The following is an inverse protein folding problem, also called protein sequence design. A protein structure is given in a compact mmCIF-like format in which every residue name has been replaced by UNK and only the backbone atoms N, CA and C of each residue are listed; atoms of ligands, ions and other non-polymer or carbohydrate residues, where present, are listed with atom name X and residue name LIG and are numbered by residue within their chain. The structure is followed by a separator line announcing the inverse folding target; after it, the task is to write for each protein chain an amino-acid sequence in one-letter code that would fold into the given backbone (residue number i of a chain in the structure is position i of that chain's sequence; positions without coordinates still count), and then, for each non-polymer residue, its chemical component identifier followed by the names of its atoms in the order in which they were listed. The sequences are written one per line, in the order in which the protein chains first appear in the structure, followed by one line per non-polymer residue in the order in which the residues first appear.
data_IF_885752763388
#
_entry.id   IF_885752763388
#
_cell.length_a   1.000
_cell.length_b   1.000
_cell.length_c   1.000
_cell.angle_alpha   90.00
_cell.angle_beta   90.00
_cell.angle_gamma   90.00
#
_symmetry.space_group_name_H-M   'P 1'
#
loop_
_entity.id
_entity.type
_entity.pdbx_description
1 polymer ?
#
# COMPACT_ATOMS: atom_id res chain seq x y z
N UNK A 1 19.32 42.45 11.07
CA UNK A 1 18.84 42.36 10.16
C UNK A 1 17.56 42.36 10.56
N UNK A 2 16.42 43.13 9.26
CA UNK A 2 14.69 42.74 9.64
C UNK A 2 14.39 41.45 9.89
N UNK A 3 13.52 40.86 10.46
CA UNK A 3 12.64 39.71 10.30
C UNK A 3 12.08 39.98 9.08
N UNK A 4 12.05 38.76 8.17
CA UNK A 4 11.16 38.46 7.47
C UNK A 4 9.33 38.31 7.77
N UNK A 5 8.49 38.87 7.18
CA UNK A 5 7.53 38.64 7.46
C UNK A 5 6.50 37.68 6.66
N UNK A 6 6.07 36.41 6.66
CA UNK A 6 5.07 36.09 5.85
C UNK A 6 3.34 36.28 5.87
N UNK A 7 3.22 36.83 4.45
CA UNK A 7 1.25 36.79 4.82
C UNK A 7 0.79 35.66 4.02
N UNK A 8 -0.31 34.91 4.28
CA UNK A 8 -0.98 34.17 3.58
C UNK A 8 -2.38 34.26 3.77
N UNK A 9 -2.75 34.18 2.84
CA UNK A 9 -4.17 33.53 2.30
C UNK A 9 -4.74 32.54 1.98
N UNK A 10 -5.72 31.72 2.85
CA UNK A 10 -6.30 30.49 2.03
C UNK A 10 -7.37 30.77 1.19
N UNK A 11 -8.08 29.96 0.55
CA UNK A 11 -9.48 30.40 -0.13
C UNK A 11 -10.16 28.72 0.33
N UNK A 12 -11.29 28.76 0.21
CA UNK A 12 -12.39 27.71 0.79
C UNK A 12 -11.66 26.43 -0.32
N UNK A 13 -11.50 25.58 0.28
CA UNK A 13 -11.10 24.26 -0.45
C UNK A 13 -12.02 23.61 -1.36
N UNK A 14 -13.02 24.17 -0.89
CA UNK A 14 -14.72 23.31 -1.98
C UNK A 14 -14.82 24.36 -3.13
N UNK A 15 -14.43 25.89 -2.78
CA UNK A 15 -14.38 26.58 -4.36
C UNK A 15 -14.22 26.02 -5.92
N UNK A 16 -15.52 26.33 -6.69
CA UNK A 16 -15.14 25.79 -8.04
C UNK A 16 -14.12 26.73 -8.48
N UNK A 17 -14.22 26.70 -9.84
CA UNK A 17 -13.21 27.70 -10.43
C UNK A 17 -13.63 29.17 -10.94
N UNK A 18 -14.78 29.41 -10.57
CA UNK A 18 -15.60 30.61 -11.18
C UNK A 18 -15.63 31.16 -9.73
N UNK A 19 -16.21 30.35 -8.48
CA UNK A 19 -16.08 31.39 -7.29
C UNK A 19 -14.45 32.09 -7.15
N UNK A 20 -13.38 30.95 -7.27
CA UNK A 20 -12.06 31.20 -7.36
C UNK A 20 -11.61 32.66 -8.00
N UNK A 21 -12.02 32.47 -9.59
CA UNK A 21 -12.24 33.85 -10.48
C UNK A 21 -12.40 35.00 -10.05
N UNK A 22 -14.03 35.02 -9.45
CA UNK A 22 -15.11 36.12 -8.88
C UNK A 22 -13.95 36.40 -7.75
N UNK A 23 -13.89 35.51 -6.45
CA UNK A 23 -12.90 36.36 -5.58
C UNK A 23 -11.75 37.66 -6.12
N UNK A 24 -10.96 36.82 -6.96
CA UNK A 24 -9.86 37.08 -7.56
C UNK A 24 -10.65 38.43 -8.12
N UNK A 25 -11.26 38.77 -9.02
CA UNK A 25 -12.07 40.23 -9.30
C UNK A 25 -12.37 41.12 -7.96
N UNK A 26 -12.89 40.22 -7.05
CA UNK A 26 -13.32 41.53 -5.98
C UNK A 26 -11.95 41.90 -5.22
N UNK A 27 -10.81 41.24 -5.03
CA UNK A 27 -9.70 41.81 -4.72
C UNK A 27 -8.98 43.07 -5.36
N UNK A 28 -8.80 42.47 -6.80
CA UNK A 28 -8.38 43.74 -7.46
C UNK A 28 -6.89 43.84 -7.43
N UNK A 29 -6.44 43.77 -5.85
CA UNK A 29 -4.63 43.82 -5.57
C UNK A 29 -4.83 42.93 -4.97
N UNK A 30 -3.55 42.79 -3.91
CA UNK A 30 -2.89 42.20 -3.13
C UNK A 30 -3.54 42.87 -1.92
N UNK A 31 -4.03 44.15 -1.72
CA UNK A 31 -4.16 44.86 -0.45
C UNK A 31 -5.77 44.49 0.08
N UNK A 32 -6.25 43.95 -0.87
CA UNK A 32 -7.77 43.84 -0.56
C UNK A 32 -8.15 42.15 -0.28
N UNK A 33 -6.71 41.57 -0.04
CA UNK A 33 -6.90 40.16 0.28
C UNK A 33 -6.82 40.05 1.75
N UNK A 34 -7.54 39.41 2.45
CA UNK A 34 -7.43 38.95 3.76
C UNK A 34 -6.04 38.19 4.37
N UNK A 35 -5.20 38.80 4.53
CA UNK A 35 -3.69 38.25 4.85
C UNK A 35 -3.74 37.71 6.29
N UNK A 36 -3.36 36.95 6.33
CA UNK A 36 -2.72 36.10 7.91
C UNK A 36 -1.03 36.41 8.02
N UNK A 37 -0.74 36.86 8.74
CA UNK A 37 0.55 36.91 9.39
C UNK A 37 0.64 35.89 10.25
N UNK A 38 1.88 34.38 9.31
CA UNK A 38 2.31 33.61 10.17
C UNK A 38 3.79 33.91 10.11
N UNK A 39 4.23 32.80 11.46
CA UNK A 39 5.58 32.03 11.56
C UNK A 39 5.73 30.88 11.17
N UNK A 40 7.09 30.86 10.00
CA UNK A 40 7.35 29.13 10.49
C UNK A 40 7.69 28.29 12.06
N UNK A 41 7.47 27.41 12.19
CA UNK A 41 7.99 26.29 12.76
C UNK A 41 9.78 26.44 12.50
N UNK A 42 10.03 26.20 14.23
CA UNK A 42 11.46 25.79 14.38
C UNK A 42 12.38 24.77 13.31
N UNK A 43 11.44 24.24 12.51
CA UNK A 43 11.89 23.36 11.00
C UNK A 43 11.82 24.42 9.63
N UNK A 44 11.14 25.35 10.32
CA UNK A 44 11.38 26.13 8.57
C UNK A 44 9.61 25.86 8.05
N UNK A 45 8.60 25.24 8.74
CA UNK A 45 7.12 24.80 8.50
C UNK A 45 6.10 25.58 8.52
N UNK A 46 5.56 26.31 7.45
CA UNK A 46 4.83 27.19 7.40
C UNK A 46 3.14 26.94 7.96
N UNK A 47 2.61 26.20 7.46
CA UNK A 47 1.22 25.73 8.13
C UNK A 47 1.17 24.84 8.99
N UNK A 48 1.54 25.08 10.05
CA UNK A 48 1.75 24.56 11.15
C UNK A 48 0.43 24.17 12.19
N UNK A 49 -0.88 24.90 11.73
CA UNK A 49 -1.75 25.09 12.85
C UNK A 49 -2.51 23.79 13.13
N UNK A 50 -2.24 23.08 12.01
CA UNK A 50 -3.19 21.67 12.41
C UNK A 50 -2.48 20.44 13.12
N UNK A 51 -1.48 20.53 13.45
CA UNK A 51 0.06 20.05 13.81
C UNK A 51 -0.13 19.66 15.13
N UNK A 52 -0.17 18.67 15.93
CA UNK A 52 -0.06 18.17 17.00
C UNK A 52 0.68 17.84 17.94
N UNK A 53 1.18 19.03 18.63
CA UNK A 53 2.50 19.20 19.23
C UNK A 53 3.10 17.55 20.43
N UNK A 54 2.46 17.29 20.97
CA UNK A 54 2.15 15.66 22.04
C UNK A 54 2.83 14.96 21.03
N UNK A 55 2.41 14.74 19.42
CA UNK A 55 2.96 13.98 18.40
C UNK A 55 4.18 13.50 18.67
N UNK A 56 5.15 14.40 18.89
CA UNK A 56 6.39 14.10 18.77
C UNK A 56 7.19 13.55 20.14
N UNK A 57 6.54 13.44 21.38
CA UNK A 57 6.39 12.78 22.62
C UNK A 57 6.30 11.26 22.25
N UNK A 58 5.96 10.37 21.22
CA UNK A 58 5.13 9.16 20.97
C UNK A 58 6.71 8.60 20.51
N UNK A 59 6.96 7.23 21.00
CA UNK A 59 7.79 6.41 20.10
C UNK A 59 7.39 6.25 18.74
N UNK A 60 8.31 6.71 17.77
CA UNK A 60 7.98 6.50 16.04
C UNK A 60 7.92 5.14 15.50
N UNK A 61 7.07 4.79 14.96
CA UNK A 61 7.32 3.55 14.39
C UNK A 61 8.67 3.18 13.75
N UNK A 62 9.33 3.95 12.95
CA UNK A 62 10.58 3.25 12.61
C UNK A 62 10.87 4.74 11.79
N UNK A 63 12.12 5.26 11.33
CA UNK A 63 12.84 6.82 10.91
C UNK A 63 14.10 6.08 9.82
N UNK A 64 14.67 7.15 9.20
CA UNK A 64 15.38 6.62 8.36
C UNK A 64 17.46 6.89 9.19
N UNK A 65 17.04 7.40 10.27
CA UNK A 65 18.11 7.67 10.97
C UNK A 65 18.45 6.48 11.91
N UNK A 66 17.59 6.02 12.33
CA UNK A 66 17.63 4.89 13.58
C UNK A 66 17.48 3.35 12.60
N UNK A 67 17.42 3.52 11.24
CA UNK A 67 17.41 2.45 10.56
C UNK A 67 18.86 2.26 10.43
N UNK A 68 19.96 3.18 10.69
CA UNK A 68 21.21 3.17 10.38
C UNK A 68 22.18 2.90 11.41
N UNK A 69 21.68 2.83 12.59
CA UNK A 69 22.02 2.63 14.18
C UNK A 69 21.58 0.92 14.41
N UNK A 70 22.56 0.08 14.87
CA UNK A 70 22.61 -0.98 15.32
C UNK A 70 22.20 -1.37 16.98
N UNK A 71 21.13 -2.20 16.74
CA UNK A 71 20.51 -2.26 17.92
C UNK A 71 19.97 -1.78 19.23
N UNK A 72 20.46 -1.45 20.17
CA UNK A 72 19.51 -0.93 21.47
C UNK A 72 19.47 0.32 21.08
N UNK A 73 20.30 1.56 20.06
CA UNK A 73 21.08 2.41 20.04
C UNK A 73 19.34 3.05 19.15
N UNK A 74 18.81 1.91 18.30
CA UNK A 74 17.35 2.62 17.33
C UNK A 74 16.25 2.95 17.96
N UNK A 75 16.32 4.20 18.57
CA UNK A 75 14.74 4.41 19.62
C UNK A 75 13.72 4.53 18.11
N UNK A 76 13.44 3.53 17.99
CA UNK A 76 11.62 2.96 17.27
C UNK A 76 11.09 1.93 17.74
N UNK A 77 10.12 1.57 17.06
CA UNK A 77 9.58 0.37 17.08
C UNK A 77 10.26 -0.48 16.34
N UNK A 78 10.45 -0.43 15.02
CA UNK A 78 10.80 -0.88 13.84
C UNK A 78 12.24 -0.59 13.68
N UNK A 79 12.68 -1.72 13.38
CA UNK A 79 14.57 -1.11 12.88
C UNK A 79 14.73 -1.44 11.57
N UNK A 80 13.81 -2.01 10.67
CA UNK A 80 13.74 -2.15 9.21
C UNK A 80 12.56 -1.99 9.05
N UNK A 81 12.25 -1.10 7.65
CA UNK A 81 10.85 -1.35 7.02
C UNK A 81 11.20 -0.40 5.71
N UNK A 82 10.32 -0.75 4.49
CA UNK A 82 10.72 -1.05 3.25
C UNK A 82 9.54 -0.21 2.46
N UNK A 83 9.73 0.56 1.38
CA UNK A 83 8.72 1.30 0.64
C UNK A 83 8.35 -0.29 -0.60
N UNK A 84 7.16 -0.06 -0.96
CA UNK A 84 6.30 -1.05 -2.01
C UNK A 84 7.71 -1.28 -2.98
N UNK A 85 6.96 -2.32 -3.33
CA UNK A 85 7.89 -2.51 -4.90
C UNK A 85 7.58 -1.71 -6.09
N UNK A 86 8.59 -0.61 -6.63
CA UNK A 86 8.57 -0.18 -7.68
C UNK A 86 9.15 -0.99 -8.56
N UNK A 87 8.37 -1.37 -9.79
CA UNK A 87 8.36 -1.53 -11.20
C UNK A 87 9.03 -1.41 -11.93
N UNK A 88 7.82 -0.08 -12.42
CA UNK A 88 8.20 0.32 -13.74
C UNK A 88 7.68 -0.03 -14.97
N UNK A 89 6.75 -1.06 -14.92
CA UNK A 89 6.73 -1.91 -16.52
C UNK A 89 5.43 -3.01 -15.34
N UNK A 90 4.73 -2.53 -14.81
CA UNK A 90 4.08 -3.22 -14.59
C UNK A 90 3.20 -4.49 -15.00
N UNK A 91 2.46 -4.15 -16.38
CA UNK A 91 2.33 -4.58 -17.30
C UNK A 91 2.78 -6.05 -17.53
N UNK A 92 3.93 -5.88 -17.65
CA UNK A 92 4.97 -6.97 -17.79
C UNK A 92 5.62 -8.03 -17.07
N UNK A 93 5.77 -7.14 -15.74
CA UNK A 93 6.02 -8.42 -14.66
C UNK A 93 5.14 -8.50 -13.31
N UNK A 94 3.66 -7.97 -14.08
CA UNK A 94 2.67 -8.46 -12.39
C UNK A 94 1.51 -9.21 -13.65
N UNK A 95 1.12 -10.59 -13.24
CA UNK A 95 -0.70 -10.82 -13.49
C UNK A 95 -1.24 -11.70 -12.79
N UNK A 96 -2.81 -11.51 -12.88
CA UNK A 96 -3.76 -12.24 -12.33
C UNK A 96 -3.28 -13.84 -12.70
N UNK A 97 -3.10 -14.06 -13.90
CA UNK A 97 -2.77 -15.52 -14.22
C UNK A 97 -1.04 -16.12 -13.62
N UNK A 98 -0.74 -16.56 -13.33
CA UNK A 98 0.77 -17.04 -12.86
C UNK A 98 1.06 -17.50 -14.53
N UNK A 99 0.66 -18.28 -15.59
CA UNK A 99 1.36 -18.85 -17.26
C UNK A 99 1.61 -17.63 -17.87
N UNK A 100 0.47 -16.58 -17.94
CA UNK A 100 0.87 -15.39 -18.23
C UNK A 100 1.94 -14.54 -17.87
N UNK A 101 1.96 -13.82 -16.80
CA UNK A 101 3.48 -13.57 -16.62
C UNK A 101 4.34 -14.53 -16.61
N UNK A 102 4.85 -15.79 -16.81
CA UNK A 102 5.72 -16.76 -17.27
C UNK A 102 6.14 -16.03 -18.71
N UNK A 103 5.32 -16.23 -19.35
CA UNK A 103 4.85 -16.02 -20.85
C UNK A 103 5.58 -14.61 -21.16
N UNK A 104 4.97 -13.40 -20.74
CA UNK A 104 5.56 -12.27 -20.69
C UNK A 104 6.89 -11.87 -20.36
N UNK A 105 7.48 -12.47 -18.95
CA UNK A 105 8.48 -12.28 -18.71
C UNK A 105 9.64 -13.18 -19.44
N UNK A 106 9.31 -13.98 -20.12
CA UNK A 106 10.57 -14.62 -20.84
C UNK A 106 10.52 -14.20 -22.01
N UNK A 107 8.93 -13.53 -23.01
CA UNK A 107 9.49 -12.48 -24.24
C UNK A 107 10.61 -11.40 -23.79
N UNK A 108 9.73 -10.40 -22.68
CA UNK A 108 10.78 -9.51 -22.19
C UNK A 108 11.99 -9.81 -22.14
N UNK A 109 12.23 -10.83 -21.31
CA UNK A 109 13.88 -11.32 -21.28
C UNK A 109 14.38 -11.49 -22.58
N UNK A 110 13.70 -12.19 -23.60
CA UNK A 110 14.52 -12.34 -25.14
C UNK A 110 14.66 -11.29 -25.35
N UNK A 111 13.46 -10.63 -25.90
CA UNK A 111 13.89 -9.06 -25.97
C UNK A 111 14.97 -8.29 -25.56
N UNK A 112 15.18 -7.87 -24.80
CA UNK A 112 16.16 -7.35 -23.71
C UNK A 112 17.64 -7.99 -24.27
N UNK A 113 17.96 -9.21 -23.73
CA UNK A 113 18.99 -10.17 -24.18
C UNK A 113 19.12 -9.80 -26.36
N UNK A 114 18.40 -9.50 -27.00
CA UNK A 114 18.74 -9.40 -28.23
C UNK A 114 19.21 -8.28 -28.32
N UNK A 115 18.94 -7.44 -27.46
CA UNK A 115 19.55 -5.69 -27.68
C UNK A 115 21.00 -6.05 -26.75
N UNK A 116 21.14 -6.62 -25.89
CA UNK A 116 22.32 -6.88 -25.05
C UNK A 116 23.55 -7.61 -26.25
N UNK A 117 22.86 -8.33 -26.49
CA UNK A 117 23.78 -9.37 -28.25
C UNK A 117 24.08 -8.20 -29.09
N UNK A 118 23.07 -7.16 -29.50
CA UNK A 118 23.44 -5.98 -30.68
C UNK A 118 23.95 -5.65 -30.26
N UNK A 119 24.51 -4.98 -28.45
CA UNK A 119 24.84 -3.73 -28.16
C UNK A 119 26.31 -4.23 -27.56
N UNK A 120 26.64 -5.84 -27.67
CA UNK A 120 27.93 -6.16 -27.79
C UNK A 120 29.00 -6.10 -28.68
N UNK A 121 28.12 -6.20 -29.87
CA UNK A 121 28.98 -5.76 -30.84
C UNK A 121 28.97 -4.75 -31.61
N UNK A 122 28.87 -3.50 -30.67
CA UNK A 122 29.42 -2.47 -30.71
C UNK A 122 30.96 -2.02 -30.38
N UNK A 123 31.61 -1.73 -31.51
CA UNK A 123 32.89 -1.41 -30.95
C UNK A 123 33.39 0.07 -30.35
N UNK A 124 32.77 0.91 -30.25
CA UNK A 124 32.84 2.65 -29.84
C UNK A 124 31.67 2.97 -28.81
N UNK A 125 31.46 3.64 -28.02
CA UNK A 125 30.23 4.16 -27.40
C UNK A 125 29.07 4.72 -27.98
N UNK A 126 28.04 4.35 -27.94
CA UNK A 126 26.99 4.68 -28.59
C UNK A 126 25.99 5.20 -27.38
N UNK A 127 25.39 6.10 -27.75
CA UNK A 127 24.17 7.25 -27.15
C UNK A 127 23.26 5.51 -27.08
N UNK A 128 22.79 5.09 -25.95
CA UNK A 128 22.28 4.27 -25.18
C UNK A 128 20.36 4.62 -25.91
N UNK A 129 19.76 5.46 -25.78
CA UNK A 129 18.42 6.43 -25.63
C UNK A 129 18.16 6.20 -27.70
N UNK A 130 19.14 6.25 -28.56
CA UNK A 130 19.24 6.22 -30.02
C UNK A 130 19.61 4.64 -30.53
N UNK A 131 19.96 4.21 -29.82
CA UNK A 131 20.37 2.53 -29.63
C UNK A 131 19.25 1.79 -29.89
N UNK A 132 18.47 1.72 -28.79
CA UNK A 132 17.98 0.66 -27.99
C UNK A 132 16.72 0.59 -28.94
N UNK A 133 15.46 -0.64 -29.23
CA UNK A 133 14.15 -0.44 -29.15
C UNK A 133 13.43 0.21 -28.66
N UNK A 134 12.61 1.10 -28.44
CA UNK A 134 11.76 1.52 -27.82
C UNK A 134 10.12 1.80 -27.66
N UNK A 135 10.08 0.66 -28.73
CA UNK A 135 8.66 0.39 -28.76
C UNK A 135 8.05 -0.48 -27.61
N UNK A 136 7.38 0.12 -27.14
CA UNK A 136 6.41 -0.22 -25.32
C UNK A 136 6.04 -1.61 -25.48
N UNK A 137 5.99 -2.52 -26.38
CA UNK A 137 5.27 -3.82 -27.15
C UNK A 137 7.13 -4.78 -27.15
N UNK A 138 7.64 -4.45 -27.22
CA UNK A 138 9.17 -4.93 -26.93
C UNK A 138 9.71 -5.19 -25.77
N UNK A 139 10.23 -3.75 -25.69
CA UNK A 139 11.14 -3.27 -23.69
C UNK A 139 10.54 -2.55 -23.45
N UNK A 140 9.93 -2.67 -22.01
CA UNK A 140 9.89 -1.48 -21.17
C UNK A 140 11.26 -0.99 -20.67
N UNK A 141 11.75 -0.09 -21.13
CA UNK A 141 13.32 0.71 -20.43
C UNK A 141 13.30 1.47 -18.68
N UNK A 142 13.82 0.87 -17.98
CA UNK A 142 13.67 1.94 -17.33
C UNK A 142 15.59 2.57 -17.13
N UNK A 143 15.82 3.11 -16.54
CA UNK A 143 17.33 3.41 -16.46
C UNK A 143 18.25 2.98 -15.91
N UNK A 144 17.65 1.55 -14.73
CA UNK A 144 18.69 0.40 -14.23
C UNK A 144 19.09 -0.72 -15.41
N UNK A 145 18.05 -1.02 -16.25
CA UNK A 145 17.89 -1.55 -17.30
C UNK A 145 19.07 -1.60 -18.53
N UNK A 146 18.86 0.01 -18.91
CA UNK A 146 19.95 0.58 -19.45
C UNK A 146 21.26 0.53 -18.80
N UNK A 147 21.24 0.99 -17.96
CA UNK A 147 22.86 0.89 -17.31
C UNK A 147 23.20 -0.66 -17.40
N UNK A 148 22.14 -1.67 -17.05
CA UNK A 148 22.23 -3.40 -17.52
C UNK A 148 22.91 -3.80 -18.64
N UNK A 149 22.05 -2.97 -19.57
CA UNK A 149 22.81 -3.38 -20.87
C UNK A 149 23.79 -2.46 -21.35
N UNK A 150 24.31 -1.35 -20.95
CA UNK A 150 25.29 -0.93 -20.89
C UNK A 150 26.47 -1.81 -20.67
N UNK A 151 26.53 -2.52 -19.26
CA UNK A 151 27.15 -3.63 -18.89
C UNK A 151 27.55 -4.97 -19.12
N UNK A 152 26.49 -4.97 -20.13
CA UNK A 152 26.23 -6.22 -21.26
C UNK A 152 25.72 -7.32 -20.26
N UNK A 153 24.46 -6.90 -19.21
CA UNK A 153 25.01 -8.00 -18.09
C UNK A 153 23.18 -8.27 -18.77
N UNK A 154 23.33 -10.06 -19.63
CA UNK A 154 22.23 -11.14 -19.56
C UNK A 154 21.29 -10.90 -18.64
N UNK A 155 19.69 -11.51 -19.15
CA UNK A 155 18.95 -11.92 -17.67
C UNK A 155 18.43 -13.12 -17.87
N UNK A 156 18.50 -13.97 -17.29
CA UNK A 156 17.57 -15.61 -17.26
C UNK A 156 15.80 -15.60 -16.62
N UNK A 157 15.71 -16.08 -17.48
CA UNK A 157 13.91 -16.83 -16.87
C UNK A 157 14.79 -17.34 -15.32
N UNK A 158 13.86 -17.31 -14.53
CA UNK A 158 13.97 -18.20 -13.04
C UNK A 158 13.03 -18.28 -12.31
N UNK A 159 11.81 -19.19 -12.39
CA UNK A 159 10.64 -19.12 -11.79
C UNK A 159 10.39 -18.87 -10.23
N UNK A 160 12.07 -19.70 -9.52
CA UNK A 160 12.06 -19.39 -8.32
C UNK A 160 11.53 -17.46 -7.76
N UNK A 161 11.56 -16.30 -8.86
CA UNK A 161 11.41 -15.32 -8.87
C UNK A 161 10.25 -15.57 -8.91
N UNK A 162 8.80 -15.94 -9.37
CA UNK A 162 7.65 -16.11 -9.77
C UNK A 162 6.72 -15.58 -8.03
N UNK A 163 6.81 -15.16 -7.46
CA UNK A 163 6.09 -14.75 -6.62
C UNK A 163 4.32 -13.96 -6.06
N UNK A 164 4.07 -14.24 -4.78
CA UNK A 164 2.63 -13.24 -4.72
C UNK A 164 2.87 -12.38 -4.32
N UNK A 165 2.04 -11.02 -4.66
CA UNK A 165 2.27 -9.84 -4.16
C UNK A 165 0.94 -9.36 -3.95
N UNK A 166 0.64 -8.53 -3.14
CA UNK A 166 -0.59 -8.02 -2.81
C UNK A 166 -0.57 -6.57 -3.97
N UNK A 167 -0.82 -6.25 -5.40
CA UNK A 167 -0.95 -5.38 -5.79
C UNK A 167 -1.53 -4.19 -5.18
N UNK A 168 -2.78 -4.16 -5.31
CA UNK A 168 -3.80 -3.18 -4.60
C UNK A 168 -4.43 -4.15 -3.04
N UNK A 169 -5.16 -3.36 -2.17
CA UNK A 169 -5.68 -3.65 -1.24
C UNK A 169 -6.69 -4.98 -1.58
N UNK A 170 -6.50 -5.93 -1.28
CA UNK A 170 -7.26 -7.83 -1.26
C UNK A 170 -7.32 -7.76 -3.05
N UNK A 171 -6.26 -7.40 -3.87
CA UNK A 171 -6.01 -7.66 -4.98
C UNK A 171 -4.40 -8.66 -5.26
N UNK A 172 -4.92 -9.66 -4.92
CA UNK A 172 -3.39 -10.69 -5.08
C UNK A 172 -3.16 -10.83 -6.30
N UNK A 173 -1.87 -10.57 -6.93
CA UNK A 173 -1.56 -10.88 -8.62
C UNK A 173 0.30 -11.70 -8.14
N UNK A 174 0.25 -12.35 -9.31
CA UNK A 174 1.62 -12.59 -9.61
C UNK A 174 2.51 -11.74 -9.76
N UNK A 175 3.87 -11.79 -9.06
CA UNK A 175 5.25 -10.97 -9.64
C UNK A 175 6.17 -11.48 -9.95
N UNK A 176 6.91 -11.23 -11.24
CA UNK A 176 8.29 -11.35 -11.17
C UNK A 176 9.13 -10.63 -10.38
N UNK A 177 9.63 -11.32 -9.24
CA UNK A 177 10.51 -10.46 -8.02
C UNK A 177 11.72 -10.23 -8.04
N UNK A 178 12.27 -9.71 -9.58
CA UNK A 178 13.70 -9.89 -10.14
C UNK A 178 14.53 -8.07 -9.77
N UNK A 179 15.82 -8.31 -9.56
CA UNK A 179 16.48 -7.22 -9.30
C UNK A 179 16.58 -6.14 -10.43
N UNK A 180 16.30 -6.47 -11.82
CA UNK A 180 16.49 -5.64 -12.73
C UNK A 180 15.68 -5.47 -13.53
N UNK A 181 14.34 -6.57 -13.45
CA UNK A 181 13.55 -5.91 -14.30
C UNK A 181 12.16 -5.45 -13.22
N UNK A 182 12.79 -5.04 -12.00
CA UNK A 182 11.79 -4.43 -10.92
C UNK A 182 12.85 -3.27 -10.69
N UNK A 183 12.63 -2.11 -11.32
CA UNK A 183 13.02 -0.45 -10.75
C UNK A 183 13.79 -0.38 -9.69
N UNK A 184 12.79 -0.76 -8.63
CA UNK A 184 13.18 -0.61 -7.13
C UNK A 184 12.72 -2.17 -6.49
N UNK A 185 13.41 -3.23 -5.83
CA UNK A 185 12.69 -4.02 -4.92
C UNK A 185 12.12 -3.29 -3.22
N UNK A 186 13.42 -2.17 -3.07
CA UNK A 186 13.96 -1.98 -1.75
C UNK A 186 14.36 -2.98 -0.82
N UNK A 187 13.52 -2.85 0.49
CA UNK A 187 14.50 -3.70 1.23
C UNK A 187 13.51 -4.56 1.16
N UNK A 188 12.40 -5.29 0.06
CA UNK A 188 11.07 -6.41 0.31
C UNK A 188 12.26 -7.60 0.35
N UNK A 189 13.33 -7.36 -0.21
CA UNK A 189 14.28 -8.48 -0.46
C UNK A 189 14.64 -9.32 0.46
N UNK A 190 14.63 -8.66 2.10
CA UNK A 190 15.22 -9.16 2.91
C UNK A 190 13.94 -9.22 3.83
N UNK A 191 12.80 -9.33 3.47
CA UNK A 191 11.39 -9.00 4.31
C UNK A 191 10.66 -10.90 3.93
N UNK A 192 11.09 -10.29 2.86
CA UNK A 192 10.12 -11.87 2.16
C UNK A 192 11.51 -12.35 0.92
N UNK A 193 12.55 -12.52 1.19
CA UNK A 193 13.84 -13.27 0.92
C UNK A 193 13.10 -14.43 -0.90
N UNK A 194 12.29 -15.26 0.14
CA UNK A 194 12.22 -16.47 -0.69
C UNK A 194 11.07 -17.22 -0.70
N UNK A 195 9.70 -17.87 -1.38
CA UNK A 195 8.69 -18.44 -0.83
C UNK A 195 8.12 -18.74 0.78
N UNK A 196 9.27 -19.70 1.12
CA UNK A 196 9.06 -20.48 2.20
C UNK A 196 8.83 -19.06 3.21
N UNK A 197 9.62 -18.08 3.20
CA UNK A 197 9.31 -16.83 4.62
C UNK A 197 8.17 -16.17 3.85
N UNK A 198 7.62 -15.89 2.93
CA UNK A 198 6.33 -15.56 2.89
C UNK A 198 4.87 -16.41 3.79
N UNK A 199 5.37 -17.82 4.20
CA UNK A 199 4.29 -18.63 5.21
C UNK A 199 4.87 -18.22 6.62
N UNK A 200 6.10 -17.31 6.67
CA UNK A 200 6.96 -17.70 8.00
C UNK A 200 6.18 -15.88 8.50
N UNK A 201 6.70 -15.31 7.69
CA UNK A 201 6.56 -13.42 8.64
C UNK A 201 5.33 -13.14 7.71
N UNK A 202 5.12 -11.91 8.52
CA UNK A 202 3.75 -11.08 8.92
C UNK A 202 4.33 -9.59 8.91
N UNK A 203 3.84 -8.71 8.04
CA UNK A 203 3.82 -7.34 7.85
C UNK A 203 2.77 -6.32 7.64
N UNK A 204 2.45 -5.13 7.70
CA UNK A 204 1.72 -4.40 7.19
C UNK A 204 2.18 -3.21 7.16
N UNK A 205 1.55 -2.62 5.82
CA UNK A 205 1.29 -1.32 4.86
C UNK A 205 0.97 -0.19 5.35
N UNK A 206 1.89 0.71 5.32
CA UNK A 206 0.56 2.41 5.64
C UNK A 206 1.12 3.18 4.80
N UNK A 207 0.51 4.53 4.62
CA UNK A 207 0.42 5.17 4.10
C UNK A 207 1.82 5.76 4.11
N UNK A 208 2.57 6.33 2.99
CA UNK A 208 4.11 6.85 3.24
C UNK A 208 3.47 8.50 3.55
N UNK A 209 4.79 9.47 3.77
CA UNK A 209 5.12 10.58 3.63
C UNK A 209 4.95 11.56 2.31
N UNK A 210 3.76 13.06 2.97
CA UNK A 210 3.14 13.24 2.07
C UNK A 210 1.86 12.72 1.04
N UNK A 211 1.13 11.78 1.45
CA UNK A 211 0.02 10.48 1.29
C UNK A 211 -0.96 11.86 1.14
N UNK A 212 -1.69 12.30 -0.11
CA UNK A 212 -2.89 12.33 -0.66
C UNK A 212 -4.17 12.56 0.10
N UNK A 213 -4.21 10.74 0.24
CA UNK A 213 -5.43 9.67 0.46
C UNK A 213 -5.84 9.71 1.54
N UNK A 214 -6.87 9.11 2.50
CA UNK A 214 -7.08 9.14 3.74
C UNK A 214 -5.99 8.09 4.40
N UNK A 215 -5.80 8.19 5.51
CA UNK A 215 -4.84 7.26 5.89
C UNK A 215 -5.45 6.09 6.19
N UNK A 216 -4.47 4.78 5.85
CA UNK A 216 -5.01 3.55 6.50
C UNK A 216 -3.92 2.52 6.43
N UNK A 217 -4.00 1.26 6.88
CA UNK A 217 -2.83 0.53 6.85
C UNK A 217 -3.53 -1.39 6.96
N UNK A 218 -2.78 -2.02 6.26
CA UNK A 218 -3.31 -3.35 5.57
C UNK A 218 -1.79 -4.18 5.93
N UNK A 219 -2.63 -5.51 6.56
CA UNK A 219 -1.90 -6.46 6.98
C UNK A 219 -1.54 -7.13 5.64
N UNK A 220 -0.37 -8.07 5.38
CA UNK A 220 -0.22 -8.66 4.51
C UNK A 220 1.44 -9.84 5.10
N UNK A 221 1.19 -11.33 4.41
CA UNK A 221 2.34 -12.13 4.28
C UNK A 221 2.86 -11.70 3.44
N UNK A 222 2.68 -11.32 1.95
CA UNK A 222 3.77 -10.77 0.75
C UNK A 222 3.70 -9.83 0.55
N UNK A 223 4.63 -9.70 -0.72
CA UNK A 223 5.26 -8.43 -1.17
C UNK A 223 3.92 -7.27 -1.68
N UNK A 224 4.47 -6.33 -1.78
CA UNK A 224 3.58 -5.20 -1.54
C UNK A 224 3.76 -4.10 -2.89
N UNK A 225 3.12 -3.68 -4.13
CA UNK A 225 3.17 -2.36 -4.66
C UNK A 225 3.75 -1.36 -3.90
N UNK A 226 4.32 -0.29 -4.68
CA UNK A 226 4.54 1.05 -4.06
C UNK A 226 3.29 1.68 -4.38
N UNK A 227 1.77 1.40 -5.37
CA UNK A 227 1.46 2.59 -5.73
C UNK A 227 -0.26 1.60 -4.93
N UNK A 228 -0.07 1.08 -3.66
CA UNK A 228 -0.79 0.07 -3.13
C UNK A 228 -2.37 0.83 -2.93
N UNK A 229 -2.70 1.59 -2.26
CA UNK A 229 -3.66 2.34 -2.32
C UNK A 229 -3.58 4.42 -1.02
N UNK A 230 -2.48 4.18 -0.84
CA UNK A 230 -1.68 5.06 -0.49
C UNK A 230 -0.36 5.44 -1.45
N UNK A 231 -0.13 6.51 -1.50
CA UNK A 231 1.55 7.15 -1.82
C UNK A 231 2.20 6.60 -1.51
N UNK A 232 3.42 6.14 -1.87
CA UNK A 232 4.83 5.32 -1.46
C UNK A 232 4.79 4.29 -0.17
N UNK A 233 3.57 3.67 -0.39
CA UNK A 233 3.27 2.73 0.82
C UNK A 233 4.41 1.90 1.31
N UNK A 234 4.59 1.72 2.56
CA UNK A 234 5.70 1.95 3.51
C UNK A 234 5.03 0.22 4.24
N UNK A 235 5.93 -0.82 4.33
CA UNK A 235 6.19 -2.15 4.29
C UNK A 235 6.90 -1.81 6.04
N UNK A 236 6.12 -2.75 7.04
CA UNK A 236 6.85 -2.87 8.57
C UNK A 236 6.26 -4.59 8.69
N UNK A 237 7.58 -5.18 8.94
CA UNK A 237 7.38 -6.62 8.88
C UNK A 237 7.86 -7.12 10.00
N UNK A 238 7.32 -7.87 11.02
CA UNK A 238 7.99 -8.85 12.23
C UNK A 238 9.56 -9.48 12.37
N UNK A 239 9.44 -10.20 10.70
CA UNK A 239 10.84 -10.40 10.28
C UNK A 239 11.53 -9.77 9.87
N UNK A 240 12.81 -9.72 9.72
CA UNK A 240 14.14 -9.90 8.83
C UNK A 240 14.52 -11.13 8.20
N UNK A 241 14.96 -10.74 7.16
CA UNK A 241 15.81 -12.30 6.65
C UNK A 241 17.41 -11.68 5.91
N UNK A 242 17.93 -12.50 5.54
CA UNK A 242 19.64 -12.34 4.97
C UNK A 242 18.82 -12.91 3.55
N UNK A 243 19.61 -12.25 2.31
CA UNK A 243 19.15 -12.67 1.07
C UNK A 243 18.95 -13.73 0.66
N UNK A 244 19.28 -14.53 1.35
CA UNK A 244 18.83 -16.22 0.69
C UNK A 244 17.88 -16.65 1.56
N UNK A 245 17.07 -15.96 2.56
CA UNK A 245 16.32 -16.22 3.97
C UNK A 245 16.82 -17.17 4.88
N UNK A 246 18.03 -16.92 5.38
CA UNK A 246 18.51 -17.35 6.26
C UNK A 246 18.53 -16.40 7.62
N UNK A 247 18.66 -16.59 8.83
CA UNK A 247 18.77 -15.64 9.52
C UNK A 247 18.06 -14.74 10.18
N UNK A 248 16.69 -15.66 10.45
CA UNK A 248 15.26 -14.83 10.83
C UNK A 248 15.84 -13.99 12.32
N UNK A 249 15.61 -12.82 11.78
CA UNK A 249 15.48 -11.82 13.01
C UNK A 249 14.29 -11.32 13.42
N UNK A 250 13.70 -11.12 14.34
CA UNK A 250 12.74 -10.62 14.87
C UNK A 250 12.95 -8.54 14.80
N UNK A 251 12.32 -7.39 14.22
CA UNK A 251 11.98 -6.56 13.61
C UNK A 251 11.86 -5.50 14.50
N UNK A 252 11.06 -5.60 15.61
CA UNK A 252 10.97 -5.09 16.39
C UNK A 252 12.01 -5.00 17.47
N UNK A 253 12.63 -3.47 18.00
CA UNK A 253 14.11 -3.16 18.81
C UNK A 253 13.63 -3.51 20.23
N UNK A 254 14.73 -4.33 20.76
CA UNK A 254 14.80 -4.62 22.20
C UNK A 254 14.07 -3.07 23.04
N UNK A 255 14.85 -1.80 22.36
CA UNK A 255 14.27 -1.03 23.21
C UNK A 255 12.74 -0.60 23.46
N UNK A 256 11.99 -1.00 22.21
CA UNK A 256 10.77 -1.03 21.42
C UNK A 256 10.31 -1.76 22.94
N UNK A 257 10.69 -2.69 23.26
CA UNK A 257 10.38 -4.26 24.07
C UNK A 257 10.47 -3.69 25.20
N UNK A 258 11.57 -2.98 25.58
CA UNK A 258 11.81 -2.29 27.45
C UNK A 258 10.55 -1.06 27.52
N UNK A 259 10.36 -0.38 26.86
CA UNK A 259 9.53 0.99 26.90
C UNK A 259 8.37 0.46 27.25
N UNK A 260 7.78 -0.27 26.11
CA UNK A 260 6.29 -1.46 26.62
C UNK A 260 6.22 -1.72 28.15
N UNK A 261 7.34 -2.95 28.31
CA UNK A 261 7.16 -3.70 29.22
C UNK A 261 7.58 -2.57 30.85
N UNK A 262 8.17 -1.89 30.67
CA UNK A 262 8.38 -0.86 32.03
C UNK A 262 7.23 -0.03 31.83
N UNK A 263 6.58 0.91 30.96
CA UNK A 263 5.32 1.58 31.18
C UNK A 263 4.21 0.83 31.41
N UNK A 264 4.05 -0.74 31.14
CA UNK A 264 3.08 -1.26 31.55
C UNK A 264 3.10 -2.11 32.97
N UNK A 265 4.34 -2.44 33.09
CA UNK A 265 4.95 -2.85 34.37
C UNK A 265 4.85 -4.30 33.93
N UNK A 266 5.09 -4.90 32.95
CA UNK A 266 4.38 -6.39 32.94
C UNK A 266 5.75 -7.36 31.76
N UNK A 267 6.53 -7.44 32.32
CA UNK A 267 7.66 -8.27 31.52
C UNK A 267 7.28 -9.21 30.64
N UNK A 268 5.77 -9.93 30.62
CA UNK A 268 5.77 -10.73 29.64
C UNK A 268 5.10 -10.33 28.49
N UNK A 269 4.80 -8.79 28.24
CA UNK A 269 4.79 -8.04 26.78
C UNK A 269 5.61 -8.64 25.66
N UNK A 270 5.40 -9.04 24.80
CA UNK A 270 6.11 -9.88 23.99
C UNK A 270 6.34 -8.78 22.45
N UNK A 271 7.30 -9.06 21.84
CA UNK A 271 7.25 -8.13 20.13
C UNK A 271 6.23 -8.71 19.56
N UNK A 272 5.29 -9.73 19.75
CA UNK A 272 3.93 -9.57 18.55
C UNK A 272 3.21 -8.89 19.39
N UNK A 273 2.92 -9.04 21.13
CA UNK A 273 1.95 -8.50 21.62
C UNK A 273 2.26 -6.77 20.73
N UNK A 274 3.55 -6.29 20.65
CA UNK A 274 3.69 -5.02 20.23
C UNK A 274 3.28 -4.49 18.83
N UNK A 275 3.59 -5.50 18.06
CA UNK A 275 3.52 -5.42 16.49
C UNK A 275 1.58 -5.82 16.58
N UNK A 276 0.68 -6.09 16.93
CA UNK A 276 -0.57 -6.22 16.95
C UNK A 276 -1.49 -4.87 17.64
N UNK A 277 -0.38 -4.63 18.86
CA UNK A 277 -0.45 -2.98 19.49
C UNK A 277 -0.79 -2.40 18.22
N UNK A 278 0.20 -1.89 17.74
CA UNK A 278 0.92 -0.92 16.76
C UNK A 278 -0.43 -0.80 15.95
N UNK A 279 -0.64 -2.10 15.29
CA UNK A 279 -1.65 -2.39 14.22
C UNK A 279 -2.78 -1.88 14.24
N UNK A 280 -3.76 -2.41 15.21
CA UNK A 280 -4.66 -1.91 16.33
C UNK A 280 -5.02 -0.62 16.29
N UNK A 281 -3.87 0.30 16.68
CA UNK A 281 -3.65 1.56 17.04
C UNK A 281 -3.70 2.32 15.56
N UNK A 282 -3.45 1.89 14.82
CA UNK A 282 -3.30 2.52 13.49
C UNK A 282 -4.57 2.46 12.91
N UNK A 283 -5.30 1.70 13.35
CA UNK A 283 -6.75 1.92 12.97
C UNK A 283 -7.78 2.86 13.49
N UNK A 284 -7.16 3.14 15.05
CA UNK A 284 -8.46 3.98 16.35
C UNK A 284 -8.84 5.23 15.66
N UNK A 285 -9.95 5.45 15.33
CA UNK A 285 -10.85 6.56 14.52
C UNK A 285 -10.15 8.20 15.25
N UNK A 286 -9.84 8.59 16.77
CA UNK A 286 -9.29 9.54 17.07
C UNK A 286 -8.06 9.67 17.07
N UNK A 287 -7.16 8.77 16.67
CA UNK A 287 -5.70 9.18 16.72
C UNK A 287 -5.62 9.41 14.88
N UNK A 288 -6.11 8.64 14.21
CA UNK A 288 -6.33 9.10 12.71
C UNK A 288 -6.77 10.35 12.09
N UNK A 289 -8.24 11.02 13.39
CA UNK A 289 -8.73 12.41 13.20
C UNK A 289 -7.67 13.31 13.68
N UNK A 290 -7.22 13.00 14.98
CA UNK A 290 -6.51 14.14 15.40
C UNK A 290 -4.89 14.58 15.13
N UNK A 291 -4.13 13.28 14.34
CA UNK A 291 -2.88 13.29 13.89
C UNK A 291 -2.95 13.80 12.30
N UNK A 292 -4.05 13.40 12.09
CA UNK A 292 -4.10 13.30 10.66
C UNK A 292 -2.97 14.55 9.81
N UNK A 293 -3.35 15.78 10.19
CA UNK A 293 -1.73 16.41 9.85
C UNK A 293 -0.75 15.84 9.92
N UNK A 294 -0.25 15.41 10.78
CA UNK A 294 1.07 14.96 11.47
C UNK A 294 1.39 13.71 10.46
N UNK A 295 0.41 12.95 10.39
CA UNK A 295 0.44 11.54 9.83
C UNK A 295 0.77 11.80 8.25
N UNK A 296 0.15 12.66 7.81
CA UNK A 296 0.87 13.38 6.31
C UNK A 296 2.41 13.90 6.14
N UNK A 297 2.91 14.28 7.04
CA UNK A 297 4.36 15.17 6.79
C UNK A 297 5.39 14.40 7.67
N UNK A 298 5.02 13.48 8.18
CA UNK A 298 5.92 12.28 8.88
C UNK A 298 4.98 10.61 9.07
N UNK A 299 6.00 9.94 9.55
CA UNK A 299 5.83 8.52 10.03
C UNK A 299 4.80 8.27 11.08
N UNK A 300 4.18 7.67 10.90
CA UNK A 300 3.24 7.59 12.50
C UNK A 300 4.47 7.40 13.79
N UNK A 301 4.00 8.13 15.11
CA UNK A 301 4.44 7.91 16.39
C UNK A 301 3.61 7.00 17.18
N UNK A 302 3.35 5.98 17.89
CA UNK A 302 2.95 5.54 18.86
C UNK A 302 2.77 5.74 20.11
N UNK A 303 1.73 5.91 20.89
CA UNK A 303 1.54 6.45 21.89
C UNK A 303 1.19 5.31 22.85
N UNK A 304 1.37 4.93 24.17
CA UNK A 304 1.07 4.46 25.19
C UNK A 304 -1.00 3.99 25.43
N UNK A 305 -1.71 3.34 24.91
CA UNK A 305 -2.85 3.66 25.14
C UNK A 305 -3.24 2.87 26.98
N UNK A 306 -4.15 3.63 27.84
CA UNK A 306 -4.22 3.22 28.66
C UNK A 306 -4.31 1.58 28.94
N UNK A 307 -5.17 1.00 27.99
CA UNK A 307 -5.40 -0.27 28.07
C UNK A 307 -4.49 -1.44 26.81
N UNK A 308 -3.43 -1.49 27.08
CA UNK A 308 -2.23 -2.49 25.96
C UNK A 308 -3.11 -3.70 25.67
N UNK A 309 -3.73 -4.52 26.86
CA UNK A 309 -4.16 -6.16 26.22
C UNK A 309 -5.44 -6.05 25.28
N UNK A 310 -5.74 -4.84 25.77
CA UNK A 310 -7.65 -4.73 24.45
C UNK A 310 -6.90 -4.29 22.68
N UNK A 311 -6.07 -3.61 22.78
CA UNK A 311 -5.15 -3.26 21.41
C UNK A 311 -4.55 -4.57 20.97
N UNK A 312 -3.49 -5.39 21.73
CA UNK A 312 -3.29 -6.69 21.48
C UNK A 312 -3.96 -7.43 20.55
N UNK A 313 -4.99 -8.07 21.31
CA UNK A 313 -5.97 -8.96 20.82
C UNK A 313 -6.47 -8.04 19.78
N UNK A 314 -7.24 -6.84 19.43
CA UNK A 314 -7.85 -6.93 18.59
C UNK A 314 -7.23 -6.60 17.30
N UNK A 315 -5.79 -6.28 17.52
CA UNK A 315 -4.25 -6.13 16.40
C UNK A 315 -4.25 -7.55 15.97
N UNK A 316 -3.76 -8.38 16.70
CA UNK A 316 -4.11 -9.93 16.35
C UNK A 316 -5.52 -10.08 15.85
N UNK A 317 -6.51 -10.09 16.07
CA UNK A 317 -7.94 -10.52 14.97
C UNK A 317 -7.62 -9.82 13.68
N UNK A 318 -7.18 -8.20 13.67
CA UNK A 318 -6.86 -7.34 12.43
C UNK A 318 -6.29 -8.16 11.51
N UNK A 319 -4.98 -8.29 12.08
CA UNK A 319 -3.90 -9.00 11.19
C UNK A 319 -4.78 -10.02 10.55
N UNK A 320 -5.30 -11.27 11.49
CA UNK A 320 -5.63 -12.42 11.08
C UNK A 320 -6.43 -12.58 9.69
N UNK A 321 -7.71 -11.66 9.94
CA UNK A 321 -8.66 -11.14 8.70
C UNK A 321 -8.48 -10.60 7.72
N UNK A 322 -6.98 -9.55 7.93
CA UNK A 322 -6.44 -8.81 6.27
C UNK A 322 -5.63 -9.86 5.70
N UNK A 323 -4.91 -10.81 6.31
CA UNK A 323 -3.69 -11.66 5.66
C UNK A 323 -4.68 -12.53 5.07
N UNK A 324 -5.79 -12.86 5.94
CA UNK A 324 -6.43 -14.22 5.53
C UNK A 324 -7.99 -14.00 4.64
N UNK A 325 -7.91 -12.95 4.12
CA UNK A 325 -9.17 -12.42 3.06
C UNK A 325 -9.88 -13.26 2.34
N UNK A 326 -8.94 -13.78 1.75
CA UNK A 326 -9.73 -15.01 0.81
C UNK A 326 -9.93 -16.18 0.93
N UNK A 327 -9.77 -16.37 2.90
CA UNK A 327 -10.44 -17.84 3.19
C UNK A 327 -11.29 -17.15 4.40
N UNK A 328 -12.11 -15.86 4.80
CA UNK A 328 -12.95 -15.46 5.73
C UNK A 328 -13.89 -16.45 5.32
N UNK A 329 -15.27 -16.73 6.09
CA UNK A 329 -16.39 -17.05 6.02
C UNK A 329 -16.86 -16.58 4.72
N UNK A 330 -17.77 -16.39 4.11
CA UNK A 330 -18.69 -15.95 3.14
C UNK A 330 -20.18 -15.10 3.56
N UNK A 331 -19.97 -13.92 3.35
CA UNK A 331 -20.90 -13.70 3.23
C UNK A 331 -22.37 -13.74 2.70
N UNK A 332 -23.12 -13.92 3.04
CA UNK A 332 -24.87 -14.83 2.74
C UNK A 332 -25.44 -13.23 2.02
N UNK A 333 -24.97 -13.03 0.73
CA UNK A 333 -25.94 -12.28 -0.53
C UNK A 333 -26.28 -13.56 -1.59
N UNK A 334 -27.77 -12.54 -1.96
CA UNK A 334 -28.75 -13.00 -2.55
C UNK A 334 -28.25 -12.73 -4.09
N UNK A 335 -28.30 -14.49 -4.54
CA UNK A 335 -27.97 -14.35 -6.40
C UNK A 335 -29.36 -14.08 -7.03
N UNK A 336 -29.42 -13.03 -8.26
CA UNK A 336 -30.36 -12.53 -8.85
C UNK A 336 -29.84 -13.29 -9.85
N UNK A 337 -30.29 -14.10 -10.65
CA UNK A 337 -29.61 -14.53 -11.99
C UNK A 337 -30.39 -14.50 -13.06
N UNK A 338 -30.23 -14.03 -14.19
CA UNK A 338 -31.15 -14.01 -15.40
C UNK A 338 -31.23 -15.27 -16.51
N UNK A 339 -32.59 -16.32 -16.23
CA UNK A 339 -32.89 -17.13 -16.70
C UNK A 339 -32.72 -17.53 -17.85
N UNK A 340 -32.38 -16.24 -18.40
CA UNK A 340 -32.75 -16.04 -20.09
C UNK A 340 -31.46 -16.01 -20.79
N UNK A 341 -30.28 -16.33 -20.32
CA UNK A 341 -28.53 -16.49 -20.01
C UNK A 341 -27.89 -17.06 -19.68
N UNK A 342 -27.27 -18.13 -20.14
CA UNK A 342 -26.27 -19.54 -19.99
C UNK A 342 -25.64 -18.71 -18.76
N UNK A 343 -25.40 -19.96 -17.84
CA UNK A 343 -24.74 -19.70 -16.59
C UNK A 343 -23.13 -18.59 -16.79
N UNK A 344 -22.71 -17.83 -16.03
CA UNK A 344 -21.58 -17.37 -16.57
C UNK A 344 -20.51 -16.47 -15.31
N UNK A 345 -19.46 -17.28 -14.98
CA UNK A 345 -19.13 -16.46 -13.75
C UNK A 345 -17.93 -15.69 -14.29
N UNK A 346 -17.78 -15.42 -15.42
CA UNK A 346 -16.86 -14.49 -16.33
C UNK A 346 -16.86 -13.17 -15.67
N UNK A 347 -15.87 -12.44 -15.06
CA UNK A 347 -16.38 -10.42 -14.96
C UNK A 347 -15.75 -9.97 -15.91
N UNK A 348 -16.24 -9.26 -17.03
CA UNK A 348 -15.92 -7.96 -17.91
C UNK A 348 -15.58 -6.92 -16.91
N UNK A 349 -16.21 -6.60 -15.93
CA UNK A 349 -16.25 -5.03 -15.27
C UNK A 349 -17.90 -4.92 -14.31
N UNK A 350 -17.67 -5.07 -13.16
CA UNK A 350 -18.87 -4.84 -12.37
C UNK A 350 -19.05 -3.70 -12.19
N UNK A 351 -20.27 -3.29 -12.16
CA UNK A 351 -20.88 -2.31 -11.42
C UNK A 351 -21.59 -1.95 -10.48
N UNK A 352 -21.07 -1.75 -9.57
CA UNK A 352 -22.43 -1.07 -8.06
C UNK A 352 -23.38 -0.18 -8.68
N UNK A 353 -24.68 -0.43 -8.09
CA UNK A 353 -25.87 0.30 -7.56
C UNK A 353 -25.43 2.05 -6.59
N UNK A 354 -26.40 2.59 -7.32
CA UNK A 354 -26.42 3.64 -7.08
C UNK A 354 -26.49 3.93 -5.70
N UNK A 355 -27.27 3.16 -4.83
CA UNK A 355 -27.90 3.14 -3.36
C UNK A 355 -26.71 2.28 -2.61
N UNK A 356 -25.71 1.10 -3.71
CA UNK A 356 -25.11 0.22 -3.20
C UNK A 356 -24.77 -0.83 -2.11
N UNK A 357 -26.25 -1.06 -2.68
CA UNK A 357 -27.06 -2.20 -2.10
C UNK A 357 -26.63 -3.53 -2.94
N UNK A 358 -26.11 -3.20 -3.92
CA UNK A 358 -26.29 -4.12 -4.84
C UNK A 358 -24.67 -3.96 -6.37
N UNK A 359 -24.58 -5.27 -6.62
CA UNK A 359 -23.29 -5.43 -7.76
C UNK A 359 -24.11 -6.01 -8.84
N UNK A 360 -24.00 -5.22 -10.09
CA UNK A 360 -24.43 -5.85 -11.32
C UNK A 360 -22.76 -6.63 -11.92
N UNK A 361 -22.39 -7.87 -11.79
CA UNK A 361 -21.71 -9.01 -11.60
C UNK A 361 -21.19 -8.93 -12.99
N UNK A 362 -22.01 -9.47 -13.84
CA UNK A 362 -22.21 -9.32 -15.15
C UNK A 362 -23.46 -9.27 -16.02
N UNK A 363 -24.15 -9.79 -16.80
CA UNK A 363 -25.28 -9.83 -17.30
C UNK A 363 -26.07 -11.07 -17.02
N UNK A 364 -25.65 -12.01 -16.68
CA UNK A 364 -25.65 -13.09 -16.01
C UNK A 364 -26.41 -12.84 -14.77
N UNK A 365 -25.44 -12.66 -13.54
CA UNK A 365 -25.61 -12.42 -11.89
C UNK A 365 -25.68 -10.90 -12.03
N UNK A 366 -26.40 -10.72 -10.82
CA UNK A 366 -26.28 -9.76 -10.04
C UNK A 366 -26.35 -10.11 -8.65
N UNK A 367 -25.36 -9.93 -7.53
CA UNK A 367 -25.23 -9.77 -6.36
C UNK A 367 -25.59 -9.04 -5.47
N UNK A 368 -27.36 -8.98 -4.45
CA UNK A 368 -27.63 -8.10 -4.13
C UNK A 368 -27.87 -8.45 -2.40
N UNK A 369 -28.03 -7.57 -1.31
CA UNK A 369 -28.00 -7.83 0.38
C UNK A 369 -26.98 -7.07 0.66
N UNK A 370 -26.27 -6.04 -0.01
CA UNK A 370 -25.52 -5.72 0.85
C UNK A 370 -25.08 -4.39 1.92
N UNK A 371 -24.63 -4.92 2.92
CA UNK A 371 -24.81 -3.98 4.34
C UNK A 371 -24.01 -2.68 3.47
N UNK A 372 -25.10 -1.44 4.34
CA UNK A 372 -23.55 -0.10 4.09
C UNK A 372 -22.82 -0.06 5.28
N UNK A 373 -22.40 -0.65 5.63
CA UNK A 373 -21.58 -0.79 6.87
C UNK A 373 -20.04 -1.50 6.14
N UNK A 374 -20.39 -1.96 5.24
CA UNK A 374 -19.25 -2.89 4.48
C UNK A 374 -18.38 -1.24 3.77
N UNK A 375 -19.04 -0.61 3.53
CA UNK A 375 -18.44 0.92 2.63
C UNK A 375 -17.71 1.77 3.80
N UNK A 376 -17.54 1.27 5.21
CA UNK A 376 -17.10 2.08 5.90
C UNK A 376 -15.22 2.12 6.50
N UNK A 377 -14.86 0.50 6.37
CA UNK A 377 -13.88 -0.18 5.99
C UNK A 377 -12.94 0.08 4.61
N UNK A 378 -12.34 1.64 4.96
CA UNK A 378 -12.05 2.34 3.81
C UNK A 378 -10.28 2.33 3.67
N UNK A 379 -9.46 2.16 2.35
CA UNK A 379 -7.86 1.63 2.70
C UNK A 379 -7.49 2.98 1.59
N UNK A 380 -7.18 4.29 1.92
CA UNK A 380 -7.13 5.39 0.80
C UNK A 380 -8.24 6.11 0.43
N UNK A 381 -9.03 6.16 -0.24
CA UNK A 381 -10.44 6.96 -0.72
C UNK A 381 -11.29 6.06 -1.14
N UNK A 382 -11.56 4.46 -1.16
CA UNK A 382 -11.87 3.66 -1.60
C UNK A 382 -12.32 2.76 -0.27
N UNK A 383 -13.54 2.03 -0.16
CA UNK A 383 -13.88 0.92 0.83
C UNK A 383 -13.10 -0.27 0.16
N UNK A 384 -12.68 -1.45 1.08
CA UNK A 384 -12.30 -2.90 0.46
C UNK A 384 -12.82 -3.64 -0.53
N UNK A 385 -14.09 -3.50 -0.70
CA UNK A 385 -15.44 -3.44 -1.56
C UNK A 385 -15.36 -2.31 -2.66
N UNK A 386 -14.95 -1.64 -2.70
CA UNK A 386 -15.16 -0.75 -4.26
C UNK A 386 -13.58 -0.95 -4.65
N UNK A 387 -12.39 -1.32 -3.92
CA UNK A 387 -11.15 -1.53 -4.37
C UNK A 387 -11.74 -3.40 -5.10
N UNK A 388 -12.15 -4.27 -5.05
CA UNK A 388 -12.77 -5.20 -5.97
C UNK A 388 -13.30 -5.12 -6.96
N UNK A 389 -14.47 -4.12 -6.93
CA UNK A 389 -14.80 -3.38 -8.32
C UNK A 389 -14.23 -2.93 -9.05
N UNK A 390 -13.31 -2.32 -8.48
CA UNK A 390 -12.20 -1.31 -9.54
C UNK A 390 -11.03 -2.50 -9.99
N UNK A 391 -10.76 -3.61 -9.53
CA UNK A 391 -9.70 -3.76 -9.79
C UNK A 391 -9.71 -5.19 -10.95
N UNK A 392 -11.15 -6.11 -10.28
CA UNK A 392 -11.46 -7.37 -10.94
C UNK A 392 -12.12 -6.79 -12.32
N UNK A 393 -11.35 -6.11 -13.31
CA UNK A 393 -12.23 -5.96 -14.62
C UNK A 393 -10.92 -6.59 -16.11
N UNK A 394 -11.36 -6.84 -16.84
CA UNK A 394 -10.87 -7.34 -18.04
C UNK A 394 -10.17 -5.56 -18.67
N UNK A 395 -9.32 -5.80 -18.47
CA UNK A 395 -8.45 -4.31 -19.25
C UNK A 395 -7.42 -4.76 -20.50
N UNK A 396 -6.94 -3.78 -21.02
CA UNK A 396 -5.31 -3.87 -22.17
C UNK A 396 -5.24 -2.92 -21.88
N UNK A 397 -3.41 -2.65 -21.47
CA UNK A 397 -2.58 -1.68 -21.31
C UNK A 397 -2.69 -1.33 -22.97
N UNK A 398 -2.79 0.44 -23.35
CA UNK A 398 -3.07 1.14 -24.13
C UNK A 398 -1.55 1.28 -25.13
N UNK A 399 -0.65 0.62 -24.28
CA UNK A 399 0.73 1.42 -24.67
C UNK A 399 1.26 0.14 -25.25
N UNK A 400 1.29 -1.20 -24.07
CA UNK A 400 2.07 -2.39 -24.53
C UNK A 400 0.90 -3.47 -25.35
N UNK A 401 -0.08 -3.30 -25.28
CA UNK A 401 -1.43 -4.10 -26.01
C UNK A 401 -1.60 -5.42 -25.02
N UNK A 402 -0.85 -5.19 -23.73
CA UNK A 402 -1.02 -6.46 -23.19
C UNK A 402 -2.37 -6.82 -22.20
N UNK A 403 -3.05 -7.94 -22.53
CA UNK A 403 -4.47 -7.79 -21.95
C UNK A 403 -4.06 -8.01 -20.32
N UNK A 404 -4.67 -7.68 -19.11
CA UNK A 404 -5.19 -7.95 -18.01
C UNK A 404 -6.66 -8.78 -17.70
N UNK A 405 -6.68 -10.08 -17.68
CA UNK A 405 -7.72 -10.55 -17.30
C UNK A 405 -7.40 -11.34 -15.95
N UNK A 406 -8.86 -10.90 -14.72
CA UNK A 406 -8.55 -11.35 -13.42
C UNK A 406 -9.75 -12.88 -13.38
N UNK A 407 -10.23 -13.80 -14.25
CA UNK A 407 -10.59 -14.85 -14.41
C UNK A 407 -10.18 -15.92 -14.31
N UNK A 408 -10.27 -16.67 -13.63
CA UNK A 408 -9.44 -17.95 -13.55
C UNK A 408 -10.14 -19.48 -14.03
N UNK A 409 -9.99 -19.97 -15.08
CA UNK A 409 -10.67 -21.24 -15.72
C UNK A 409 -10.20 -22.26 -14.77
N UNK A 410 -9.39 -22.30 -13.55
CA UNK A 410 -9.64 -23.55 -12.54
C UNK A 410 -10.57 -22.88 -11.32
N UNK A 411 -11.10 -22.06 -11.13
CA UNK A 411 -11.41 -21.56 -10.10
C UNK A 411 -12.84 -20.62 -10.83
N UNK A 412 -13.55 -20.42 -11.78
CA UNK A 412 -14.66 -19.80 -11.96
C UNK A 412 -15.07 -18.65 -11.07
N UNK A 413 -15.87 -19.42 -9.85
CA UNK A 413 -16.08 -18.56 -8.72
C UNK A 413 -15.59 -18.18 -7.91
N UNK A 414 -13.94 -17.99 -8.45
CA UNK A 414 -13.61 -17.12 -7.09
C UNK A 414 -13.55 -15.84 -6.86
N UNK A 415 -14.04 -15.28 -7.91
CA UNK A 415 -14.04 -13.90 -8.14
C UNK A 415 -15.98 -13.42 -7.10
N UNK A 416 -16.70 -14.25 -7.21
CA UNK A 416 -18.03 -13.82 -6.80
C UNK A 416 -17.47 -14.60 -5.09
N UNK A 417 -16.88 -15.57 -4.81
CA UNK A 417 -16.51 -15.79 -3.23
C UNK A 417 -15.67 -14.86 -2.95
N UNK A 418 -14.44 -14.29 -3.78
CA UNK A 418 -13.88 -13.21 -2.77
C UNK A 418 -14.36 -12.32 -2.36
N UNK A 419 -15.43 -11.46 -3.08
CA UNK A 419 -16.63 -10.37 -2.85
C UNK A 419 -17.14 -10.69 -1.62
N UNK A 420 -17.92 -12.02 -1.43
CA UNK A 420 -18.09 -12.67 -0.38
C UNK A 420 -17.39 -12.18 1.03
N UNK A 421 -16.52 -12.76 0.79
CA UNK A 421 -15.37 -12.95 1.97
C UNK A 421 -15.38 -11.43 2.27
N UNK A 422 -14.60 -10.57 1.21
CA UNK A 422 -14.31 -8.87 1.79
C UNK A 422 -15.47 -8.23 2.38
N UNK A 423 -16.27 -8.41 2.03
CA UNK A 423 -17.72 -8.10 2.83
C UNK A 423 -17.30 -8.32 4.08
N UNK A 424 -17.79 -9.49 4.41
CA UNK A 424 -17.48 -9.82 5.86
C UNK A 424 -16.25 -9.79 6.60
N UNK A 425 -15.28 -9.56 5.76
CA UNK A 425 -13.57 -8.79 6.59
C UNK A 425 -13.87 -7.20 6.18
N UNK A 426 -14.80 -6.04 5.50
CA UNK A 426 -14.83 -5.41 5.96
C UNK A 426 -16.09 -5.00 7.34
N UNK A 427 -17.32 -5.55 7.53
CA UNK A 427 -17.59 -6.33 8.69
C UNK A 427 -16.90 -6.25 10.05
N UNK A 428 -16.37 -7.11 10.02
CA UNK A 428 -15.42 -7.55 11.18
C UNK A 428 -14.45 -6.44 11.71
N UNK A 429 -13.52 -5.50 10.78
CA UNK A 429 -12.96 -4.65 10.92
C UNK A 429 -13.67 -3.88 11.32
N UNK A 430 -15.18 -3.13 10.92
CA UNK A 430 -15.89 -2.17 11.28
C UNK A 430 -15.79 -2.87 12.94
N UNK A 431 -16.48 -3.72 13.01
CA UNK A 431 -16.91 -4.16 14.51
C UNK A 431 -15.89 -4.10 15.40
N UNK A 432 -14.58 -4.38 15.35
CA UNK A 432 -12.98 -4.15 15.98
C UNK A 432 -13.03 -3.06 15.93
N UNK A 433 -12.77 -2.23 14.58
CA UNK A 433 -12.51 -0.85 15.13
C UNK A 433 -13.70 -0.13 16.26
N UNK A 434 -14.94 -0.17 16.06
CA UNK A 434 -15.61 0.44 17.07
C UNK A 434 -15.79 -0.15 17.96
N UNK A 435 -14.88 -1.11 18.40
CA UNK A 435 -14.45 -1.73 20.00
C UNK A 435 -13.86 -1.52 20.86
N UNK A 436 -12.53 -0.50 19.46
CA UNK A 436 -10.99 -0.19 20.74
C UNK A 436 -11.57 0.33 22.17
N UNK A 437 -10.45 -0.19 22.96
CA UNK A 437 -10.86 1.10 23.81
C UNK A 437 -10.69 2.30 23.77
N UNK A 438 -10.68 2.91 24.38
CA UNK A 438 -9.97 4.74 24.61
C UNK A 438 -8.20 4.72 24.67
N UNK A 439 -7.95 5.76 23.79
CA UNK A 439 -6.49 5.45 23.26
C UNK A 439 -5.72 6.41 24.80
N UNK A 440 -6.76 6.81 25.44
CA UNK A 440 -6.16 7.68 26.41
C UNK A 440 -5.90 9.30 26.12
N UNK A 441 -5.76 9.60 25.16
CA UNK A 441 -5.47 11.17 24.43
C UNK A 441 -6.52 11.98 24.59
N UNK A 442 -6.08 13.33 24.77
CA UNK A 442 -7.02 14.44 24.90
C UNK A 442 -7.89 14.57 24.07
N UNK A 443 -9.58 14.30 24.97
CA UNK A 443 -10.63 14.93 23.52
C UNK A 443 -10.78 16.25 23.45
N UNK A 444 -10.59 16.55 22.07
CA UNK A 444 -11.00 18.05 21.77
C UNK A 444 -11.94 18.87 22.42
#
# INVERSE_FOLDING_TARGET
MRKAKIYYARMDEFWRQEQKLSSLEKFESIQDVDWQEIEPDSKYTWLTEDLESDFSSFIPIGSKEEKKEKGQDAKAIFQLFSLGIASNRDEWVFSFDEHDLQNKVKRLIENYNIEVSRYSQQTSQVDIDRFINVDPTFVKWTDRLKAALQQREIISFDISKVRNSIYRPFIKKALYFDHLLNQRRYQQHLIFPTPETENENQAFCLAGVGNRQAFGAFATRCTISMDFAFEKAQLFPFYIYDKDGNNRKENITDYALEQFQTHYQDPKITKWDIFHYTYALLHHPHYRQRYAANLKRELPRIPFAPEFQGFAIAGKRLTEIHINYEQQPEYRLKHIENKDLPIDWRVEKMRLSKDKTQIKYNDFLTLTGIPPETFEYKLGNRSALDWIIDQYQVSTDKRSGIANDPNRLDDEEYIVRLIKQVITVSLETVKIVKSLPDLGLPKD
#
